data_IF_507675638612
#
_entry.id   IF_507675638612
#
_cell.length_a   1.000
_cell.length_b   1.000
_cell.length_c   1.000
_cell.angle_alpha   90.00
_cell.angle_beta   90.00
_cell.angle_gamma   90.00
#
_symmetry.space_group_name_H-M   'P 1'
#
loop_
_entity.id
_entity.type
_entity.pdbx_description
1 polymer ?
#
# COMPACT_ATOMS: atom_id res chain seq x y z
N UNK A 1 37.82 28.79 -5.56
CA UNK A 1 36.52 28.80 -3.92
C UNK A 1 37.01 27.53 -3.13
N UNK A 2 36.69 27.48 -2.05
CA UNK A 2 36.87 26.55 -1.28
C UNK A 2 36.11 25.40 -1.42
N UNK A 3 36.10 24.11 -1.70
CA UNK A 3 35.14 23.32 -1.75
C UNK A 3 34.43 23.03 -0.34
N UNK A 4 33.34 23.17 -0.25
CA UNK A 4 32.39 23.05 1.27
C UNK A 4 32.40 21.52 1.74
N UNK A 5 32.68 21.53 2.63
CA UNK A 5 33.33 20.05 2.94
C UNK A 5 31.45 19.16 3.55
N UNK A 6 31.54 17.76 3.18
CA UNK A 6 30.54 16.90 3.50
C UNK A 6 29.83 17.29 4.66
N UNK A 7 30.36 17.25 6.04
CA UNK A 7 28.94 17.87 6.90
C UNK A 7 28.38 18.97 6.76
N UNK A 8 29.59 20.23 6.13
CA UNK A 8 28.91 21.98 5.77
C UNK A 8 27.69 21.16 5.01
N UNK A 9 28.12 20.66 3.79
CA UNK A 9 26.77 20.50 2.89
C UNK A 9 25.79 20.00 3.07
N UNK A 10 25.73 18.66 4.56
CA UNK A 10 24.81 18.29 4.80
C UNK A 10 23.95 19.04 5.86
N UNK A 11 24.67 19.86 6.68
CA UNK A 11 23.91 20.48 7.82
C UNK A 11 23.02 21.58 6.59
N UNK A 12 23.51 22.40 5.78
CA UNK A 12 23.02 23.28 4.86
C UNK A 12 21.88 22.46 4.22
N UNK A 13 21.59 21.11 3.56
CA UNK A 13 20.49 20.69 2.98
C UNK A 13 19.78 20.86 4.19
N UNK A 14 19.98 20.68 5.29
CA UNK A 14 19.04 20.52 6.70
C UNK A 14 18.77 21.72 7.26
N UNK A 15 19.55 22.75 6.50
CA UNK A 15 18.98 24.50 7.17
C UNK A 15 17.92 24.65 6.95
N UNK A 16 16.83 24.76 8.11
CA UNK A 16 15.58 25.71 7.49
C UNK A 16 14.57 25.17 8.89
N UNK A 17 13.51 26.12 8.93
CA UNK A 17 12.76 25.88 10.14
C UNK A 17 11.79 25.28 10.33
N UNK A 18 11.65 24.16 8.88
CA UNK A 18 11.14 22.66 9.26
C UNK A 18 11.91 21.53 9.80
N UNK A 19 13.44 22.31 10.26
CA UNK A 19 14.11 21.32 10.84
C UNK A 19 14.47 21.01 12.37
N UNK A 20 14.35 22.42 12.68
CA UNK A 20 14.85 23.04 14.40
C UNK A 20 14.20 22.08 15.56
N UNK A 21 13.05 21.33 15.31
CA UNK A 21 12.48 20.53 16.15
C UNK A 21 12.75 18.89 15.64
N UNK A 22 13.52 18.48 14.64
CA UNK A 22 13.57 17.62 13.70
C UNK A 22 14.12 16.36 15.07
N UNK A 23 13.71 15.05 14.84
CA UNK A 23 14.40 13.79 15.06
C UNK A 23 14.93 13.35 14.14
N UNK A 24 16.41 13.23 13.42
CA UNK A 24 17.00 13.10 12.51
C UNK A 24 17.49 10.86 13.03
N UNK A 25 16.55 10.12 11.61
CA UNK A 25 17.33 8.80 11.94
C UNK A 25 17.78 8.60 10.50
N UNK A 26 18.75 8.06 10.14
CA UNK A 26 19.80 7.59 9.51
C UNK A 26 19.30 5.81 8.91
N UNK A 27 18.92 5.79 7.53
CA UNK A 27 18.68 4.20 7.49
C UNK A 27 20.14 3.82 6.86
N UNK A 28 20.63 3.12 7.85
CA UNK A 28 21.72 2.49 7.72
C UNK A 28 22.27 0.92 6.98
N UNK A 29 22.71 0.65 5.91
CA UNK A 29 22.40 -0.22 5.38
C UNK A 29 23.69 -1.60 5.28
N UNK A 30 24.96 -0.07 6.00
CA UNK A 30 26.30 -0.98 6.07
C UNK A 30 27.05 -0.65 4.84
N UNK A 31 26.95 -0.14 3.76
CA UNK A 31 27.32 -0.11 2.47
C UNK A 31 28.12 2.04 2.78
N UNK A 32 29.37 1.85 1.69
CA UNK A 32 30.01 3.25 1.93
C UNK A 32 29.30 4.32 2.13
N UNK A 33 28.00 4.48 1.35
CA UNK A 33 27.33 5.90 1.34
C UNK A 33 26.30 6.35 2.39
N UNK A 34 25.71 5.57 2.97
CA UNK A 34 25.12 5.60 4.37
C UNK A 34 26.40 5.46 5.63
N UNK A 35 27.12 4.60 5.60
CA UNK A 35 28.10 4.91 6.56
C UNK A 35 28.70 6.30 6.05
N UNK A 36 29.18 7.03 5.05
CA UNK A 36 29.38 8.30 5.00
C UNK A 36 28.53 9.05 5.61
N UNK A 37 27.22 9.28 5.39
CA UNK A 37 25.55 9.41 5.85
C UNK A 37 26.27 9.65 7.37
N UNK A 38 25.65 8.90 8.18
CA UNK A 38 26.43 8.82 9.47
C UNK A 38 27.66 9.46 10.17
N UNK A 39 28.41 9.71 9.39
CA UNK A 39 30.19 10.13 9.84
C UNK A 39 29.82 11.24 9.85
N UNK A 40 29.37 11.66 8.72
CA UNK A 40 29.19 13.54 8.02
C UNK A 40 28.66 14.47 9.29
N UNK A 41 27.78 13.42 9.52
CA UNK A 41 26.31 13.94 10.47
C UNK A 41 27.21 14.33 11.95
N UNK A 42 27.76 13.67 12.57
CA UNK A 42 28.01 13.29 13.62
C UNK A 42 29.78 14.13 13.78
N UNK A 43 30.05 14.05 12.69
CA UNK A 43 31.22 15.35 12.67
C UNK A 43 30.83 16.73 12.25
N UNK A 44 29.54 16.80 11.97
CA UNK A 44 28.83 17.94 11.78
C UNK A 44 28.48 18.58 13.08
N UNK A 45 27.97 17.88 14.32
CA UNK A 45 27.57 18.02 15.12
C UNK A 45 26.02 17.70 15.48
N UNK A 46 25.36 16.85 14.43
CA UNK A 46 24.62 16.41 14.45
C UNK A 46 23.64 15.33 14.90
N UNK A 47 23.07 15.33 16.01
CA UNK A 47 22.64 14.04 16.66
C UNK A 47 21.43 13.19 15.93
N UNK A 48 21.80 12.01 15.58
CA UNK A 48 21.05 11.03 14.74
C UNK A 48 21.30 9.89 15.40
N UNK A 49 20.25 9.20 15.22
CA UNK A 49 20.12 7.60 15.53
C UNK A 49 19.79 7.08 13.84
N UNK A 50 20.32 5.47 14.16
CA UNK A 50 20.33 4.33 12.82
C UNK A 50 19.34 3.54 12.67
N UNK A 51 18.87 3.02 11.71
CA UNK A 51 18.10 1.77 11.78
C UNK A 51 18.51 1.09 10.67
N UNK A 52 18.80 -0.38 11.04
CA UNK A 52 19.19 -1.26 10.08
C UNK A 52 18.05 -2.08 9.56
N UNK A 53 18.12 -2.23 8.61
CA UNK A 53 16.84 -3.09 7.93
C UNK A 53 17.69 -4.68 7.46
N UNK A 54 17.60 -5.73 8.55
CA UNK A 54 17.68 -7.09 8.08
C UNK A 54 16.82 -7.74 7.07
N UNK A 55 16.90 -8.55 6.32
CA UNK A 55 16.31 -8.76 5.24
C UNK A 55 16.07 -10.40 5.07
N UNK A 56 16.51 -11.20 5.61
CA UNK A 56 17.36 -12.49 6.24
C UNK A 56 17.55 -13.41 5.00
N UNK A 57 17.63 -13.06 3.56
CA UNK A 57 17.53 -13.36 2.12
C UNK A 57 19.19 -14.03 1.96
N UNK A 58 20.45 -13.32 2.59
CA UNK A 58 21.37 -13.38 2.55
C UNK A 58 22.05 -13.75 3.49
N UNK A 59 23.28 -15.11 2.92
CA UNK A 59 24.35 -15.31 4.11
C UNK A 59 24.98 -14.12 4.39
N UNK A 60 25.32 -13.35 3.83
CA UNK A 60 26.03 -11.93 4.63
C UNK A 60 25.14 -11.38 5.50
N UNK A 61 24.12 -11.13 5.36
CA UNK A 61 22.63 -10.01 6.20
C UNK A 61 23.15 -10.58 7.84
N UNK A 62 23.94 -11.44 8.21
CA UNK A 62 24.37 -11.41 9.66
C UNK A 62 25.93 -10.80 9.47
N UNK A 63 26.28 -10.69 8.59
CA UNK A 63 27.56 -10.02 8.70
C UNK A 63 27.55 -8.45 8.35
N UNK A 64 26.62 -7.81 7.32
CA UNK A 64 26.72 -6.50 7.89
C UNK A 64 25.78 -5.93 8.82
N UNK A 65 25.35 -6.93 9.86
CA UNK A 65 24.07 -6.89 11.44
C UNK A 65 25.29 -6.25 11.91
N UNK A 66 26.23 -7.28 12.02
CA UNK A 66 27.43 -7.30 13.03
C UNK A 66 28.22 -5.94 12.58
N UNK A 67 28.64 -5.30 11.47
CA UNK A 67 29.14 -4.44 11.31
C UNK A 67 28.57 -3.06 11.68
N UNK A 68 27.08 -2.77 11.37
CA UNK A 68 26.62 -1.66 11.56
C UNK A 68 26.69 -2.15 13.30
N UNK A 69 26.91 -2.45 14.29
CA UNK A 69 26.61 -3.08 15.02
C UNK A 69 27.69 -2.26 15.59
N UNK A 70 28.97 -2.80 15.29
CA UNK A 70 30.36 -2.02 15.63
C UNK A 70 30.40 -1.03 15.48
N UNK A 71 29.67 -0.50 14.15
CA UNK A 71 30.22 0.69 13.54
C UNK A 71 29.91 1.92 14.43
N UNK A 72 28.29 1.39 15.01
CA UNK A 72 27.69 2.42 16.11
C UNK A 72 28.03 2.34 17.16
N UNK A 73 28.70 1.19 17.81
CA UNK A 73 28.82 1.02 19.15
C UNK A 73 30.47 2.06 19.37
N UNK A 74 31.29 1.75 18.50
CA UNK A 74 32.92 2.78 18.14
C UNK A 74 32.16 3.59 18.05
N UNK A 75 31.14 4.69 17.35
CA UNK A 75 30.61 6.10 17.83
C UNK A 75 29.58 6.70 18.46
N UNK A 76 28.91 5.45 19.60
CA UNK A 76 28.54 6.40 20.59
C UNK A 76 26.83 6.36 19.66
N UNK A 77 26.64 5.36 18.58
CA UNK A 77 25.17 5.99 17.95
C UNK A 77 24.47 4.81 18.38
N UNK A 78 22.82 5.32 18.88
CA UNK A 78 21.72 4.58 18.82
C UNK A 78 21.34 3.73 17.49
N UNK A 79 21.56 2.72 17.40
CA UNK A 79 21.31 1.20 16.23
C UNK A 79 19.76 0.88 16.87
N UNK A 80 19.23 0.90 15.72
CA UNK A 80 18.32 -0.58 16.00
C UNK A 80 18.07 -0.93 14.53
N UNK A 81 18.10 -2.57 15.01
CA UNK A 81 17.79 -3.50 14.21
C UNK A 81 16.51 -3.99 13.63
N UNK A 82 15.56 -3.64 12.28
CA UNK A 82 14.55 -4.05 12.36
C UNK A 82 14.29 -5.64 11.05
N UNK A 83 13.80 -6.40 11.58
CA UNK A 83 13.69 -7.51 10.78
C UNK A 83 12.91 -7.32 9.83
N UNK A 84 12.78 -7.59 8.53
CA UNK A 84 11.63 -7.79 7.43
C UNK A 84 11.62 -9.10 7.16
N UNK A 85 10.14 -9.51 6.70
CA UNK A 85 9.92 -10.84 6.48
C UNK A 85 9.46 -10.61 5.27
N UNK A 86 10.08 -10.67 4.71
CA UNK A 86 10.32 -10.15 2.87
C UNK A 86 9.97 -11.28 2.32
N UNK A 87 10.33 -12.76 3.02
CA UNK A 87 9.57 -13.59 1.55
C UNK A 87 7.65 -13.90 2.03
N UNK A 88 7.54 -13.51 3.63
CA UNK A 88 5.98 -14.28 3.94
C UNK A 88 5.19 -12.80 3.34
N UNK A 89 6.04 -11.31 2.98
CA UNK A 89 4.95 -10.51 2.99
C UNK A 89 4.75 -10.48 1.78
N UNK A 90 5.45 -11.06 0.63
CA UNK A 90 5.55 -10.85 -1.30
C UNK A 90 4.61 -11.10 -1.71
N UNK A 91 3.69 -10.11 -2.38
CA UNK A 91 2.58 -10.22 -3.16
C UNK A 91 2.98 -10.57 -4.61
N UNK A 92 1.91 -10.96 -5.25
CA UNK A 92 1.69 -12.03 -6.49
C UNK A 92 2.63 -11.13 -7.44
N UNK A 93 3.36 -10.85 -7.84
CA UNK A 93 4.04 -9.94 -9.18
C UNK A 93 4.85 -8.88 -8.38
N UNK A 94 5.35 -8.87 -7.32
CA UNK A 94 6.39 -8.13 -6.78
C UNK A 94 7.73 -9.32 -6.68
N UNK A 95 8.99 -8.26 -6.71
CA UNK A 95 10.19 -8.73 -6.54
C UNK A 95 10.22 -8.92 -5.38
N UNK A 96 11.12 -9.39 -5.02
CA UNK A 96 12.01 -9.72 -3.52
C UNK A 96 12.86 -7.62 -3.40
N UNK A 97 13.34 -7.03 -4.51
CA UNK A 97 13.39 -5.92 -4.15
C UNK A 97 12.07 -4.59 -3.44
N UNK A 98 11.54 -5.20 -4.46
CA UNK A 98 10.08 -4.42 -4.33
C UNK A 98 9.47 -4.35 -3.12
N UNK A 99 9.51 -5.84 -2.53
CA UNK A 99 8.78 -6.09 -1.37
C UNK A 99 9.41 -5.49 -0.26
N UNK A 100 11.15 -5.91 -0.09
CA UNK A 100 11.56 -5.15 0.92
C UNK A 100 11.49 -3.13 1.22
N UNK A 101 11.58 -3.22 -0.15
CA UNK A 101 11.39 -1.42 -0.61
C UNK A 101 9.64 -0.98 0.13
N UNK A 102 9.00 -2.00 0.45
CA UNK A 102 8.00 -1.64 0.95
C UNK A 102 7.52 -1.62 2.08
N UNK A 103 8.25 -2.88 2.26
CA UNK A 103 8.30 -2.91 3.98
C UNK A 103 9.09 -2.11 4.85
N UNK A 104 10.02 -1.82 4.29
CA UNK A 104 10.84 -0.24 4.86
C UNK A 104 10.34 1.07 4.71
N UNK A 105 9.22 0.87 3.46
CA UNK A 105 8.48 1.91 3.67
C UNK A 105 7.35 2.10 4.81
N UNK A 106 6.73 1.14 5.03
CA UNK A 106 5.58 0.65 5.90
C UNK A 106 6.09 1.15 7.02
N UNK A 107 7.10 0.28 7.63
CA UNK A 107 8.01 0.81 8.80
C UNK A 107 8.19 2.01 9.55
N UNK A 108 8.53 2.71 8.22
CA UNK A 108 8.92 4.61 8.56
C UNK A 108 7.58 5.35 8.74
N UNK A 109 6.71 4.92 8.03
CA UNK A 109 5.34 5.40 8.14
C UNK A 109 4.57 5.24 9.28
N UNK A 110 4.76 3.78 10.40
CA UNK A 110 4.20 3.45 11.24
C UNK A 110 4.83 4.68 12.27
N UNK A 111 6.03 4.64 12.49
CA UNK A 111 6.86 5.08 12.80
C UNK A 111 6.84 6.76 13.24
N UNK A 112 6.34 6.98 12.14
CA UNK A 112 6.35 8.55 11.59
C UNK A 112 5.22 8.91 12.15
N UNK A 113 4.07 8.40 12.16
CA UNK A 113 2.55 8.91 12.64
C UNK A 113 2.49 8.42 14.40
N UNK A 114 3.77 7.87 14.77
CA UNK A 114 3.73 7.87 16.24
C UNK A 114 4.61 8.91 16.58
N UNK A 115 5.74 9.58 15.49
CA UNK A 115 7.12 10.65 15.85
C UNK A 115 6.79 11.37 14.80
N UNK A 116 5.76 12.61 15.03
CA UNK A 116 5.35 13.30 14.06
C UNK A 116 6.87 14.30 13.48
N UNK A 117 7.51 14.12 14.69
CA UNK A 117 9.13 14.98 14.35
C UNK A 117 10.19 14.42 13.35
N UNK A 118 10.08 13.18 13.16
CA UNK A 118 10.37 11.86 12.51
C UNK A 118 10.89 12.34 11.91
N UNK A 119 12.64 12.57 10.79
CA UNK A 119 12.98 13.08 9.76
C UNK A 119 14.10 11.95 9.40
N UNK A 120 13.70 10.75 7.82
CA UNK A 120 14.70 9.56 8.39
C UNK A 120 15.58 10.57 7.03
N UNK A 121 16.59 10.33 7.02
CA UNK A 121 17.76 10.55 6.43
C UNK A 121 18.45 9.29 5.71
N UNK A 122 18.92 9.14 4.43
CA UNK A 122 18.93 8.59 2.91
C UNK A 122 20.69 8.73 2.63
N UNK A 123 21.21 8.09 2.43
CA UNK A 123 22.39 7.81 1.79
C UNK A 123 22.22 7.52 0.46
N UNK A 124 21.36 8.33 -0.34
CA UNK A 124 21.62 8.32 -1.63
C UNK A 124 22.44 9.57 -2.59
N UNK A 125 23.34 9.30 -3.75
CA UNK A 125 24.13 10.25 -3.90
C UNK A 125 24.17 10.65 -5.70
N UNK A 126 25.05 11.58 -5.63
CA UNK A 126 24.41 12.03 -7.13
C UNK A 126 24.70 11.28 -8.36
N UNK A 127 25.53 10.35 -8.33
CA UNK A 127 25.24 9.26 -9.29
C UNK A 127 24.43 7.91 -9.33
N UNK A 128 23.82 7.87 -8.06
CA UNK A 128 22.39 7.44 -7.86
C UNK A 128 20.86 8.22 -8.44
N UNK A 129 20.84 9.75 -8.44
CA UNK A 129 20.30 10.30 -9.25
C UNK A 129 20.76 10.74 -10.53
N UNK A 130 21.22 10.32 -11.18
CA UNK A 130 21.81 10.12 -13.07
C UNK A 130 21.42 9.21 -13.10
N UNK A 131 21.84 7.64 -12.39
CA UNK A 131 21.44 6.20 -12.65
C UNK A 131 19.93 6.10 -12.81
N UNK A 132 19.10 7.10 -11.48
CA UNK A 132 17.56 6.65 -11.70
C UNK A 132 16.83 7.78 -12.68
N UNK A 133 17.50 8.79 -13.10
CA UNK A 133 17.05 9.38 -14.35
C UNK A 133 16.77 9.15 -15.78
N UNK A 134 18.13 8.08 -15.94
CA UNK A 134 18.72 7.29 -16.92
C UNK A 134 17.50 5.95 -17.36
N UNK A 135 17.68 5.38 -15.86
CA UNK A 135 16.32 4.17 -16.09
C UNK A 135 14.90 4.36 -16.30
N UNK A 136 14.42 5.88 -15.60
CA UNK A 136 13.71 5.99 -16.00
C UNK A 136 13.24 7.27 -17.33
N UNK A 137 14.24 7.46 -17.91
CA UNK A 137 14.14 8.38 -19.43
C UNK A 137 14.26 7.27 -20.37
N UNK A 138 14.75 6.00 -20.40
CA UNK A 138 14.56 4.90 -20.67
C UNK A 138 13.40 4.13 -20.42
N UNK A 139 12.93 4.32 -19.91
CA UNK A 139 10.88 3.79 -19.84
C UNK A 139 9.78 4.72 -19.86
N UNK A 140 10.44 5.53 -20.45
CA UNK A 140 9.53 6.82 -21.18
C UNK A 140 8.77 7.86 -19.99
N UNK A 141 9.40 7.82 -19.24
CA UNK A 141 8.65 9.05 -18.32
C UNK A 141 8.86 10.69 -18.35
N UNK A 142 7.55 10.74 -17.26
CA UNK A 142 7.42 12.46 -17.77
C UNK A 142 8.67 13.03 -17.03
N UNK A 143 8.54 14.77 -17.27
CA UNK A 143 9.32 15.72 -16.00
C UNK A 143 9.92 14.99 -14.85
N UNK A 144 8.63 14.52 -13.63
CA UNK A 144 9.00 14.41 -12.30
C UNK A 144 9.55 13.18 -12.26
N UNK A 145 9.04 12.44 -13.60
CA UNK A 145 10.01 11.03 -13.12
C UNK A 145 11.35 10.64 -13.85
N UNK A 146 11.68 11.63 -14.94
CA UNK A 146 13.26 12.07 -15.19
C UNK A 146 14.02 12.45 -14.37
N UNK A 147 13.57 13.81 -13.42
CA UNK A 147 14.10 14.59 -12.75
C UNK A 147 14.54 13.62 -11.06
N UNK A 148 13.90 12.30 -11.17
CA UNK A 148 14.81 11.46 -10.55
C UNK A 148 14.21 11.23 -9.42
N UNK A 149 15.57 11.79 -8.49
CA UNK A 149 15.26 11.63 -6.91
C UNK A 149 15.14 12.56 -6.16
N UNK A 150 14.67 13.23 -5.52
CA UNK A 150 14.17 14.13 -5.08
C UNK A 150 15.12 14.33 -3.53
N UNK A 151 15.73 15.86 -3.18
CA UNK A 151 16.57 15.93 -2.22
C UNK A 151 15.42 15.87 -0.33
N UNK A 152 14.02 16.02 -0.89
CA UNK A 152 12.95 16.11 0.34
C UNK A 152 11.54 15.69 -0.11
N UNK A 153 10.88 14.18 0.57
CA UNK A 153 10.43 13.98 -0.37
C UNK A 153 9.19 13.62 1.26
N UNK A 154 7.96 13.78 1.25
CA UNK A 154 6.70 13.63 2.08
C UNK A 154 6.05 11.99 1.75
N UNK A 155 6.13 11.36 2.39
CA UNK A 155 5.11 10.69 1.96
C UNK A 155 4.31 9.09 3.07
N UNK A 156 2.78 9.81 2.84
CA UNK A 156 2.04 9.69 4.12
C UNK A 156 2.91 10.55 5.61
N UNK A 157 2.56 10.12 6.25
CA UNK A 157 3.19 10.67 8.08
C UNK A 157 4.86 10.68 7.51
N UNK A 158 5.87 10.33 7.04
CA UNK A 158 7.25 10.04 6.89
C UNK A 158 7.92 10.90 6.09
N UNK A 159 8.72 11.99 6.53
CA UNK A 159 9.39 12.42 5.47
C UNK A 159 10.91 12.03 5.47
N UNK A 160 11.47 11.91 4.03
CA UNK A 160 12.66 11.02 3.32
C UNK A 160 13.24 12.20 2.98
N UNK A 161 14.64 12.75 3.52
CA UNK A 161 15.64 13.97 2.99
C UNK A 161 16.69 13.32 2.90
N UNK A 162 17.73 13.14 1.20
CA UNK A 162 18.49 12.77 0.75
C UNK A 162 19.73 13.84 0.67
N UNK A 163 20.13 14.07 2.36
CA UNK A 163 21.60 15.33 1.74
C UNK A 163 22.80 15.36 1.18
N UNK A 164 23.13 13.71 0.72
CA UNK A 164 24.39 13.24 -0.38
C UNK A 164 23.69 13.55 -1.69
N UNK A 165 22.17 13.93 -2.12
CA UNK A 165 22.06 13.65 -3.37
C UNK A 165 22.95 14.54 -4.50
N UNK A 166 23.79 15.70 -4.12
CA UNK A 166 24.29 16.73 -4.60
C UNK A 166 25.85 16.26 -5.13
N UNK A 167 25.72 15.20 -3.77
CA UNK A 167 27.70 14.70 -4.04
C UNK A 167 27.75 13.59 -4.58
N UNK A 168 29.38 13.27 -5.62
CA UNK A 168 29.66 12.42 -5.72
C UNK A 168 29.98 11.60 -5.28
N UNK A 169 29.68 10.30 -5.64
CA UNK A 169 30.14 8.87 -5.15
C UNK A 169 31.62 8.80 -4.49
N UNK A 170 32.81 9.29 -5.40
CA UNK A 170 34.23 9.54 -5.70
C UNK A 170 34.64 10.14 -4.09
N UNK A 171 33.67 11.49 -4.07
CA UNK A 171 34.06 12.35 -2.53
C UNK A 171 33.32 11.68 -1.71
N UNK A 172 32.57 11.01 -1.63
CA UNK A 172 32.33 10.04 -0.07
C UNK A 172 33.49 9.00 -0.43
N UNK A 173 33.99 8.03 -1.21
CA UNK A 173 34.87 7.56 -1.14
C UNK A 173 36.09 8.20 -0.15
N UNK A 174 36.26 9.32 -0.84
CA UNK A 174 37.42 9.94 -0.53
C UNK A 174 37.36 9.95 0.84
N UNK A 175 36.43 10.79 1.59
CA UNK A 175 36.09 11.24 2.69
C UNK A 175 35.93 10.27 3.95
N UNK A 176 35.77 9.11 3.55
CA UNK A 176 35.94 7.82 4.08
C UNK A 176 37.19 7.23 4.64
N UNK A 177 37.87 7.48 3.40
CA UNK A 177 39.62 6.79 3.22
C UNK A 177 40.64 7.76 4.35
N UNK A 178 40.02 9.11 3.99
CA UNK A 178 40.66 10.28 5.06
C UNK A 178 40.77 9.91 6.66
N UNK A 179 39.39 9.32 6.91
CA UNK A 179 39.02 9.09 7.85
C UNK A 179 39.57 7.68 8.52
N UNK A 180 39.65 7.04 7.78
CA UNK A 180 39.81 5.48 7.86
C UNK A 180 38.76 4.55 7.98
N UNK A 181 37.75 4.96 7.59
CA UNK A 181 36.39 4.74 7.77
C UNK A 181 36.25 3.29 6.91
N UNK A 182 36.41 2.25 7.44
CA UNK A 182 35.71 1.29 6.46
C UNK A 182 34.67 1.00 6.38
N UNK A 183 33.69 0.94 5.12
CA UNK A 183 32.27 0.49 5.07
C UNK A 183 32.17 -1.19 4.65
N UNK A 184 31.36 -1.69 4.76
CA UNK A 184 31.07 -2.82 4.33
C UNK A 184 30.62 -3.06 2.33
N UNK A 185 31.38 -3.68 1.93
CA UNK A 185 31.35 -3.80 0.06
C UNK A 185 30.88 -4.66 -0.21
N UNK A 186 29.52 -4.78 -1.00
CA UNK A 186 28.17 -5.63 -0.79
C UNK A 186 29.22 -6.41 -2.88
N UNK A 187 29.53 -7.78 -2.47
CA UNK A 187 30.14 -8.07 -4.03
C UNK A 187 29.18 -8.33 -5.05
N UNK A 188 28.27 -8.16 -5.12
CA UNK A 188 26.30 -7.90 -6.18
C UNK A 188 26.80 -6.68 -6.57
N UNK A 189 27.08 -5.38 -6.34
CA UNK A 189 27.07 -4.10 -6.91
C UNK A 189 27.67 -4.84 -8.10
N UNK A 190 28.54 -5.96 -9.05
CA UNK A 190 29.22 -5.52 -9.79
C UNK A 190 28.19 -6.17 -10.98
N UNK A 191 27.50 -7.20 -10.53
CA UNK A 191 26.45 -8.01 -11.72
C UNK A 191 25.99 -7.21 -12.81
N UNK A 192 26.02 -7.58 -14.12
CA UNK A 192 25.52 -6.41 -14.85
C UNK A 192 23.82 -7.04 -15.17
N UNK A 193 23.39 -7.91 -14.56
CA UNK A 193 22.37 -8.67 -15.11
C UNK A 193 21.53 -7.65 -14.46
N UNK A 194 21.68 -7.04 -12.92
CA UNK A 194 20.90 -5.60 -12.57
C UNK A 194 21.02 -4.55 -13.86
N UNK A 195 19.81 -3.82 -13.86
CA UNK A 195 19.67 -2.77 -14.97
C UNK A 195 20.21 -1.79 -14.67
N UNK A 196 20.25 -1.26 -12.67
CA UNK A 196 21.39 -0.18 -12.61
C UNK A 196 22.96 -0.64 -12.52
N UNK A 197 23.40 -1.46 -12.78
CA UNK A 197 24.85 -1.95 -12.72
C UNK A 197 25.04 -1.41 -14.63
N UNK A 198 24.40 -2.27 -15.02
CA UNK A 198 24.37 -1.86 -16.71
C UNK A 198 24.26 -0.39 -16.69
N UNK A 199 23.51 0.16 -16.18
CA UNK A 199 23.26 1.78 -16.66
C UNK A 199 24.67 2.55 -15.71
N UNK A 200 25.37 2.47 -14.79
CA UNK A 200 25.85 3.02 -14.65
C UNK A 200 27.14 2.98 -14.61
N UNK A 201 27.62 1.63 -15.63
CA UNK A 201 28.78 1.29 -16.52
C UNK A 201 28.58 2.40 -17.87
N UNK A 202 27.13 2.52 -18.62
CA UNK A 202 27.01 3.09 -19.13
C UNK A 202 27.02 5.05 -19.10
N UNK A 203 26.65 4.89 -17.86
CA UNK A 203 27.15 6.54 -17.27
C UNK A 203 28.47 6.51 -17.21
N UNK A 204 28.95 5.97 -16.63
CA UNK A 204 30.42 6.51 -16.39
C UNK A 204 31.89 6.31 -17.95
N UNK A 205 30.74 5.62 -18.81
CA UNK A 205 31.38 6.03 -20.04
C UNK A 205 31.21 7.34 -20.77
N UNK A 206 29.87 7.69 -20.71
CA UNK A 206 29.06 8.84 -21.20
C UNK A 206 29.49 10.08 -20.62
N UNK A 207 29.18 10.24 -19.43
CA UNK A 207 29.19 11.22 -18.16
C UNK A 207 30.95 11.69 -17.89
N UNK A 208 31.51 12.49 -18.19
CA UNK A 208 32.82 13.32 -17.39
C UNK A 208 32.31 14.50 -16.55
N UNK A 209 33.54 14.48 -15.58
CA UNK A 209 33.44 15.23 -14.69
C UNK A 209 32.90 16.41 -14.94
N UNK A 210 33.11 16.87 -15.64
CA UNK A 210 32.59 18.22 -16.13
C UNK A 210 31.48 18.61 -17.09
N UNK A 211 30.68 17.33 -17.47
CA UNK A 211 29.31 17.15 -17.93
C UNK A 211 28.34 16.94 -16.39
N UNK A 212 28.57 16.72 -15.51
CA UNK A 212 27.85 16.47 -14.27
C UNK A 212 27.20 17.26 -13.74
N UNK A 213 28.11 18.96 -13.76
CA UNK A 213 27.39 20.12 -13.17
C UNK A 213 25.78 20.41 -14.09
N UNK A 214 25.94 20.21 -15.54
CA UNK A 214 24.92 20.32 -16.62
C UNK A 214 23.83 19.85 -16.11
N UNK A 215 24.27 18.26 -16.38
CA UNK A 215 23.46 17.41 -15.87
C UNK A 215 22.47 17.64 -14.62
N UNK A 216 23.28 17.94 -13.72
CA UNK A 216 22.90 18.01 -11.87
C UNK A 216 21.27 19.50 -12.60
N UNK A 217 21.93 20.45 -13.31
CA UNK A 217 21.46 21.60 -13.70
C UNK A 217 20.19 21.01 -14.67
N UNK A 218 20.10 20.63 -15.14
CA UNK A 218 19.11 19.89 -16.17
C UNK A 218 17.94 19.22 -15.55
N UNK A 219 18.62 18.21 -14.56
CA UNK A 219 17.56 17.16 -13.49
C UNK A 219 16.59 18.23 -12.31
N UNK A 220 17.46 19.47 -12.19
CA UNK A 220 16.71 20.37 -11.27
C UNK A 220 15.76 21.37 -11.91
N UNK A 221 16.13 21.60 -13.32
CA UNK A 221 14.87 22.33 -14.07
C UNK A 221 14.09 21.78 -14.15
N UNK A 222 14.29 20.19 -14.44
CA UNK A 222 12.87 19.69 -14.70
C UNK A 222 12.24 18.86 -13.48
N UNK A 223 12.63 19.08 -12.34
CA UNK A 223 11.99 19.44 -11.27
C UNK A 223 11.08 20.27 -10.95
N UNK A 224 11.44 21.60 -11.34
CA UNK A 224 11.65 22.90 -10.66
C UNK A 224 9.62 23.34 -12.05
N UNK A 225 10.13 22.39 -13.09
CA UNK A 225 8.66 22.23 -13.90
C UNK A 225 7.64 20.78 -13.76
N UNK A 226 8.14 20.11 -13.05
CA UNK A 226 7.01 19.55 -12.39
C UNK A 226 6.67 19.65 -10.90
N UNK A 227 7.35 20.79 -10.32
CA UNK A 227 6.28 21.52 -9.24
C UNK A 227 5.64 22.49 -9.79
N UNK A 228 5.77 23.31 -10.30
CA UNK A 228 4.88 24.00 -10.96
C UNK A 228 3.85 23.49 -11.52
N UNK A 229 3.80 22.49 -12.17
CA UNK A 229 2.87 21.88 -13.23
C UNK A 229 2.00 20.87 -11.84
N UNK A 230 2.43 20.53 -10.46
CA UNK A 230 1.82 19.81 -9.65
C UNK A 230 0.90 20.69 -9.27
N UNK A 231 1.70 22.45 -9.09
CA UNK A 231 0.85 23.28 -8.14
C UNK A 231 -0.46 23.71 -9.27
N UNK A 232 0.03 23.87 -10.25
CA UNK A 232 -1.65 23.98 -11.58
C UNK A 232 -2.07 22.59 -11.49
N UNK A 233 -1.78 21.37 -11.34
CA UNK A 233 -2.99 20.34 -11.31
C UNK A 233 -3.95 20.50 -10.00
N UNK A 234 -3.06 21.16 -8.68
CA UNK A 234 -4.08 20.95 -7.69
C UNK A 234 -4.65 22.43 -7.46
N UNK A 235 -4.47 23.40 -8.00
CA UNK A 235 -5.36 24.32 -8.27
C UNK A 235 -6.50 24.23 -9.52
N UNK A 236 -6.78 23.22 -9.96
CA UNK A 236 -7.86 22.88 -10.52
C UNK A 236 -8.74 21.89 -10.13
N UNK A 237 -7.80 20.79 -9.41
CA UNK A 237 -8.61 19.65 -8.76
C UNK A 237 -8.17 19.20 -7.43
N UNK A 238 -9.19 19.35 -6.59
CA UNK A 238 -9.28 19.30 -5.40
C UNK A 238 -8.65 17.73 -5.11
N UNK A 239 -7.98 17.38 -4.88
CA UNK A 239 -7.45 15.37 -4.78
C UNK A 239 -7.57 14.79 -3.54
N UNK A 240 -7.85 15.52 -2.74
CA UNK A 240 -8.55 15.43 -1.21
C UNK A 240 -9.71 14.61 -1.30
N UNK A 241 -10.72 14.56 -1.93
CA UNK A 241 -11.53 14.26 -2.19
C UNK A 241 -11.94 12.86 -3.06
N UNK A 242 -12.80 12.23 -2.00
CA UNK A 242 -12.97 10.56 -2.33
C UNK A 242 -13.10 10.13 -3.88
N UNK A 243 -14.35 11.10 -4.77
CA UNK A 243 -14.49 11.45 -5.85
C UNK A 243 -13.70 12.52 -6.63
N UNK A 244 -12.83 12.20 -7.38
CA UNK A 244 -13.02 13.31 -9.19
C UNK A 244 -13.73 13.66 -9.62
N UNK A 245 -14.26 14.79 -9.79
CA UNK A 245 -14.86 15.42 -10.78
C UNK A 245 -14.51 14.96 -12.34
N UNK A 246 -15.54 14.53 -12.98
CA UNK A 246 -14.81 14.20 -14.07
C UNK A 246 -14.53 15.52 -14.79
N UNK A 247 -15.65 16.33 -15.30
CA UNK A 247 -15.81 17.21 -16.26
C UNK A 247 -14.22 17.58 -16.37
N UNK A 248 -14.16 18.21 -14.89
CA UNK A 248 -12.90 19.15 -14.38
C UNK A 248 -11.56 18.22 -14.92
N UNK A 249 -11.51 16.41 -14.82
CA UNK A 249 -10.20 16.05 -15.05
C UNK A 249 -10.46 15.95 -16.77
N UNK A 250 -11.25 15.72 -17.01
CA UNK A 250 -11.58 15.69 -18.61
C UNK A 250 -11.23 17.20 -19.38
N UNK A 251 -11.41 18.26 -18.97
CA UNK A 251 -11.14 19.54 -19.25
C UNK A 251 -8.91 19.82 -18.67
N UNK A 252 -8.43 19.18 -18.37
CA UNK A 252 -7.03 19.04 -17.58
C UNK A 252 -6.70 18.63 -19.04
N UNK A 253 -5.16 19.94 -19.41
CA UNK A 253 -4.21 19.22 -20.32
C UNK A 253 -3.23 18.23 -19.84
N UNK A 254 -3.04 17.08 -21.20
CA UNK A 254 -2.23 15.65 -20.49
C UNK A 254 -1.30 15.87 -19.81
N UNK A 255 -0.57 16.83 -19.84
CA UNK A 255 0.29 17.12 -18.81
C UNK A 255 0.11 16.89 -17.64
N UNK A 256 -1.05 17.26 -17.03
CA UNK A 256 -1.67 17.37 -15.59
C UNK A 256 -1.85 16.06 -14.95
N UNK A 257 -2.54 15.08 -16.39
CA UNK A 257 -3.40 13.76 -16.01
C UNK A 257 -2.19 12.47 -15.11
N UNK A 258 -0.97 13.07 -15.61
CA UNK A 258 0.03 11.87 -14.30
C UNK A 258 -0.02 12.54 -12.58
N UNK A 259 -0.26 13.94 -12.83
CA UNK A 259 0.06 14.82 -11.35
C UNK A 259 -1.59 14.77 -10.53
N UNK A 260 -2.40 15.01 -10.96
CA UNK A 260 -3.75 14.58 -10.31
C UNK A 260 -4.15 13.81 -10.27
N UNK A 261 -3.41 12.09 -11.03
CA UNK A 261 -3.99 10.51 -10.51
C UNK A 261 -3.09 10.27 -8.97
N UNK A 262 -1.78 11.06 -9.49
CA UNK A 262 -0.77 10.69 -8.60
C UNK A 262 -0.64 11.69 -7.22
N UNK A 263 -0.75 12.22 -6.89
CA UNK A 263 -1.65 13.21 -6.10
C UNK A 263 -2.89 12.75 -5.35
N UNK A 264 -3.91 12.07 -5.82
CA UNK A 264 -5.20 11.64 -5.54
C UNK A 264 -4.92 10.05 -4.87
N UNK A 265 -4.08 9.35 -5.90
CA UNK A 265 -3.75 8.19 -5.17
C UNK A 265 -2.87 7.91 -3.76
N UNK A 266 -2.30 8.99 -3.62
CA UNK A 266 -1.20 9.32 -2.72
C UNK A 266 -2.38 9.89 -1.35
N UNK A 267 -3.10 10.81 -1.48
CA UNK A 267 -4.55 11.30 -0.72
C UNK A 267 -4.96 9.98 0.02
N UNK A 268 -5.35 8.66 -0.63
CA UNK A 268 -5.56 7.73 -0.54
C UNK A 268 -4.91 6.89 -0.48
N UNK A 269 -3.74 6.91 0.48
CA UNK A 269 -2.24 5.99 0.71
C UNK A 269 -1.74 5.14 -0.36
N UNK A 270 -1.85 5.52 -1.25
CA UNK A 270 -0.72 4.76 -2.21
C UNK A 270 -0.08 5.79 -2.88
N UNK A 271 1.26 4.70 -2.37
CA UNK A 271 2.79 6.12 -3.07
C UNK A 271 3.01 5.54 -4.17
N UNK A 272 2.51 4.74 -4.60
CA UNK A 272 2.77 3.97 -6.05
C UNK A 272 2.11 4.68 -7.20
N UNK A 273 2.58 5.25 -8.31
CA UNK A 273 2.45 6.18 -9.52
C UNK A 273 1.78 5.10 -10.20
N UNK A 274 0.55 5.53 -11.33
CA UNK A 274 0.12 4.66 -12.10
C UNK A 274 0.56 5.14 -13.61
N UNK A 275 1.05 3.39 -14.43
CA UNK A 275 2.34 3.73 -15.20
C UNK A 275 1.65 4.77 -16.79
N UNK A 276 2.51 5.41 -17.55
CA UNK A 276 2.25 6.15 -18.82
C UNK A 276 1.09 5.53 -19.83
N UNK A 277 0.94 4.06 -19.69
CA UNK A 277 0.56 3.40 -20.51
C UNK A 277 -1.31 3.44 -19.98
N UNK A 278 -1.23 2.71 -18.49
CA UNK A 278 -2.48 3.29 -18.00
C UNK A 278 -2.90 4.18 -17.80
N UNK A 279 -2.66 5.34 -17.51
CA UNK A 279 -2.95 6.59 -17.54
C UNK A 279 -4.06 6.90 -19.00
N UNK A 280 -3.08 6.82 -20.03
CA UNK A 280 -3.43 7.34 -21.56
C UNK A 280 -4.54 6.06 -22.32
N UNK A 281 -4.97 4.92 -21.45
CA UNK A 281 -6.02 3.80 -21.29
C UNK A 281 -6.80 4.38 -20.66
N UNK A 282 -6.95 4.94 -19.17
CA UNK A 282 -7.93 5.68 -18.45
C UNK A 282 -8.57 6.61 -19.24
N UNK A 283 -7.76 7.92 -19.88
CA UNK A 283 -7.95 9.11 -20.24
C UNK A 283 -8.75 8.39 -21.64
N UNK A 284 -8.43 7.84 -22.83
CA UNK A 284 -9.07 7.64 -23.64
C UNK A 284 -10.19 6.78 -23.59
N UNK A 285 -10.49 6.33 -22.21
CA UNK A 285 -12.03 4.93 -21.94
C UNK A 285 -12.93 6.11 -21.54
N UNK A 286 -12.48 7.32 -20.92
CA UNK A 286 -13.24 8.43 -20.19
C UNK A 286 -13.71 9.39 -21.65
N UNK A 287 -13.03 9.69 -22.21
CA UNK A 287 -13.04 10.68 -23.36
C UNK A 287 -13.83 10.20 -24.60
N UNK A 288 -14.03 8.53 -24.93
CA UNK A 288 -14.92 7.46 -25.34
C UNK A 288 -16.49 7.85 -24.82
N UNK A 289 -16.22 8.41 -23.53
CA UNK A 289 -17.75 8.60 -23.31
C UNK A 289 -18.40 7.33 -21.80
N UNK A 290 -18.46 7.60 -20.75
CA UNK A 290 -18.57 7.12 -19.74
C UNK A 290 -19.64 6.61 -19.58
N UNK A 291 -19.75 5.15 -19.75
CA UNK A 291 -21.08 4.40 -19.27
C UNK A 291 -21.24 4.10 -17.63
N UNK A 292 -22.62 4.02 -17.13
CA UNK A 292 -22.81 3.64 -15.45
C UNK A 292 -21.77 2.43 -15.00
N UNK A 293 -21.91 1.68 -15.82
CA UNK A 293 -21.03 0.59 -15.71
C UNK A 293 -19.28 0.03 -15.56
N UNK A 294 -18.97 1.54 -16.21
CA UNK A 294 -17.54 1.73 -16.43
C UNK A 294 -16.65 1.41 -14.90
N UNK A 295 -15.71 0.77 -15.31
CA UNK A 295 -14.60 0.05 -14.19
C UNK A 295 -13.11 0.14 -15.12
N UNK A 296 -12.33 0.41 -14.22
CA UNK A 296 -10.70 0.71 -14.80
C UNK A 296 -9.93 0.19 -13.96
N UNK A 297 -9.27 -1.44 -13.92
CA UNK A 297 -8.26 -1.53 -12.89
C UNK A 297 -6.80 -0.46 -13.30
N UNK A 298 -6.54 -0.15 -11.81
CA UNK A 298 -5.32 0.13 -12.12
C UNK A 298 -3.75 -0.42 -12.35
N UNK A 299 -3.95 -2.04 -11.74
CA UNK A 299 -3.58 -2.88 -11.74
C UNK A 299 -2.66 -2.85 -10.37
N UNK A 300 -2.54 -1.77 -9.34
CA UNK A 300 -2.45 -1.35 -8.20
C UNK A 300 -3.33 -2.20 -7.20
N UNK A 301 -4.14 -2.90 -7.00
CA UNK A 301 -4.99 -3.10 -6.76
C UNK A 301 -6.29 -2.38 -5.81
N UNK A 302 -6.40 -1.52 -6.93
CA UNK A 302 -7.42 -0.30 -7.02
C UNK A 302 -7.62 -0.62 -8.19
N UNK A 303 -9.65 -0.57 -8.18
CA UNK A 303 -10.73 -0.18 -9.12
C UNK A 303 -10.84 0.66 -9.27
N UNK A 304 -11.16 1.95 -10.66
CA UNK A 304 -11.29 3.21 -10.70
C UNK A 304 -13.48 2.60 -11.53
N UNK A 305 -14.11 3.80 -10.83
CA UNK A 305 -15.31 3.33 -10.96
C UNK A 305 -16.34 4.81 -10.95
N UNK A 306 -17.58 5.06 -11.83
CA UNK A 306 -18.15 6.38 -11.97
C UNK A 306 -19.53 6.29 -10.92
N UNK A 307 -19.39 7.36 -9.93
CA UNK A 307 -19.94 7.05 -9.27
C UNK A 307 -20.85 8.79 -8.53
N UNK A 308 -21.99 8.91 -8.90
CA UNK A 308 -22.69 10.36 -8.86
C UNK A 308 -21.61 11.25 -9.27
N UNK A 309 -21.50 10.22 -11.01
CA UNK A 309 -20.92 12.04 -11.83
C UNK A 309 -19.29 12.24 -11.91
N UNK A 310 -18.47 11.41 -10.75
CA UNK A 310 -17.26 11.47 -10.56
C UNK A 310 -16.48 10.30 -10.39
N UNK A 311 -15.10 10.00 -10.87
CA UNK A 311 -14.44 8.81 -10.70
C UNK A 311 -14.03 9.10 -9.10
N UNK A 312 -14.41 7.11 -8.90
CA UNK A 312 -13.95 6.78 -7.61
C UNK A 312 -13.25 6.23 -7.33
N UNK A 313 -12.41 5.67 -6.56
CA UNK A 313 -11.49 4.78 -5.67
C UNK A 313 -12.54 3.69 -5.36
N UNK A 314 -12.14 2.29 -5.97
CA UNK A 314 -12.26 1.05 -4.62
C UNK A 314 -11.54 0.08 -4.86
N UNK A 315 -10.77 0.33 -3.44
CA UNK A 315 -9.87 -0.71 -2.89
C UNK A 315 -10.58 -2.16 -3.27
N UNK A 316 -10.01 -3.05 -4.10
CA UNK A 316 -10.57 -4.37 -4.11
C UNK A 316 -10.47 -5.57 -2.36
N UNK A 317 -12.24 -5.36 -2.10
CA UNK A 317 -12.63 -5.97 -1.10
C UNK A 317 -11.82 -7.09 -1.33
N UNK A 318 -11.25 -7.63 -0.09
CA UNK A 318 -11.14 -9.39 -0.40
C UNK A 318 -12.36 -9.84 -0.29
N UNK A 319 -12.13 -11.02 -1.84
CA UNK A 319 -13.27 -11.43 -1.67
C UNK A 319 -13.98 -12.19 -0.89
N UNK A 320 -15.44 -12.14 -0.71
CA UNK A 320 -15.79 -13.30 0.74
C UNK A 320 -15.68 -14.66 0.49
N UNK A 321 -14.99 -15.40 1.36
CA UNK A 321 -14.60 -16.82 1.53
C UNK A 321 -16.03 -17.45 0.75
N UNK A 322 -15.76 -18.29 -0.13
CA UNK A 322 -16.46 -19.10 -0.55
C UNK A 322 -16.77 -20.34 -0.06
N UNK A 323 -17.60 -20.68 1.15
CA UNK A 323 -17.61 -22.06 1.71
C UNK A 323 -19.33 -22.47 1.52
N UNK A 324 -19.51 -23.90 1.30
CA UNK A 324 -20.78 -24.67 1.82
C UNK A 324 -20.61 -25.81 2.55
N UNK A 325 -21.01 -25.88 3.47
CA UNK A 325 -21.57 -27.01 5.16
C UNK A 325 -22.54 -27.53 5.08
N UNK A 326 -22.65 -28.82 5.43
CA UNK A 326 -23.70 -29.74 5.33
C UNK A 326 -24.09 -30.45 6.65
N UNK A 327 -25.28 -29.63 6.74
CA UNK A 327 -25.58 -29.60 8.63
C UNK A 327 -26.49 -30.30 9.18
N UNK A 328 -26.52 -31.67 9.45
CA UNK A 328 -27.44 -32.54 10.06
C UNK A 328 -27.85 -31.72 11.25
N UNK A 329 -28.79 -31.18 11.72
CA UNK A 329 -29.10 -30.54 12.73
C UNK A 329 -30.00 -31.17 13.54
N UNK A 330 -30.37 -32.81 13.18
CA UNK A 330 -30.87 -33.83 14.15
C UNK A 330 -30.16 -34.36 14.72
N UNK A 331 -28.53 -34.28 14.05
CA UNK A 331 -27.80 -35.28 14.99
C UNK A 331 -26.72 -34.05 15.41
N UNK A 332 -26.62 -32.72 14.86
CA UNK A 332 -25.58 -32.10 15.75
C UNK A 332 -26.27 -30.72 15.88
N UNK A 333 -26.71 -30.48 16.97
CA UNK A 333 -27.66 -28.97 17.34
C UNK A 333 -26.85 -27.81 17.39
N UNK A 334 -25.69 -27.76 16.87
CA UNK A 334 -24.31 -26.57 16.25
C UNK A 334 -23.82 -26.57 15.49
N UNK A 335 -23.48 -26.31 14.51
CA UNK A 335 -22.32 -26.07 13.51
C UNK A 335 -21.74 -24.76 13.75
N UNK A 336 -20.35 -24.90 13.44
CA UNK A 336 -19.24 -23.88 13.38
C UNK A 336 -18.77 -23.42 11.77
N UNK A 337 -19.13 -22.33 11.40
CA UNK A 337 -18.49 -22.13 10.44
C UNK A 337 -17.11 -20.63 10.28
N UNK A 338 -15.99 -21.02 10.39
CA UNK A 338 -14.81 -20.34 10.34
C UNK A 338 -14.70 -19.15 9.44
N UNK A 339 -15.33 -19.63 8.65
CA UNK A 339 -14.93 -18.21 7.16
C UNK A 339 -15.71 -17.24 7.44
N UNK A 340 -17.21 -17.47 8.33
CA UNK A 340 -17.61 -16.31 8.58
C UNK A 340 -17.50 -15.67 9.65
N UNK A 341 -16.99 -16.62 10.95
CA UNK A 341 -16.96 -16.66 11.95
C UNK A 341 -17.97 -16.36 12.99
N UNK A 342 -19.11 -17.77 12.92
CA UNK A 342 -20.50 -17.90 12.72
C UNK A 342 -20.92 -19.01 13.72
N UNK A 343 -21.26 -19.34 14.63
CA UNK A 343 -21.74 -20.54 14.86
C UNK A 343 -23.63 -20.38 14.40
N UNK A 344 -24.22 -21.36 14.11
CA UNK A 344 -25.29 -21.58 13.83
C UNK A 344 -25.59 -22.83 14.74
N UNK A 345 -26.76 -22.88 15.47
CA UNK A 345 -27.39 -23.46 16.39
C UNK A 345 -29.10 -23.82 16.30
N UNK A 346 -29.36 -24.51 16.35
CA UNK A 346 -31.05 -25.55 16.50
C UNK A 346 -31.04 -26.17 17.40
N UNK A 347 -32.24 -25.61 17.95
CA UNK A 347 -33.04 -26.23 19.17
C UNK A 347 -34.43 -26.40 19.31
N UNK A 348 -35.10 -27.41 19.53
CA UNK A 348 -36.62 -27.88 19.44
C UNK A 348 -36.85 -27.08 20.69
N UNK A 349 -37.71 -26.42 20.43
CA UNK A 349 -38.57 -25.53 22.04
C UNK A 349 -39.91 -24.63 21.43
N UNK A 350 -40.92 -24.50 22.60
CA UNK A 350 -41.93 -23.60 21.60
C UNK A 350 -41.76 -22.21 21.52
N UNK A 351 -42.40 -21.93 20.57
CA UNK A 351 -42.38 -20.37 20.31
C UNK A 351 -42.25 -19.86 21.52
N UNK A 352 -41.06 -18.77 21.13
CA UNK A 352 -40.93 -17.43 21.83
C UNK A 352 -40.29 -16.30 21.25
N UNK A 353 -40.88 -15.40 21.47
CA UNK A 353 -40.75 -13.92 20.74
C UNK A 353 -39.73 -13.42 21.07
N UNK A 354 -39.11 -13.35 22.15
CA UNK A 354 -38.29 -12.89 22.81
C UNK A 354 -36.40 -13.43 22.94
N UNK A 355 -36.47 -14.29 22.14
CA UNK A 355 -35.37 -15.21 21.73
C UNK A 355 -34.80 -14.70 20.52
N UNK A 356 -33.40 -14.38 20.41
CA UNK A 356 -32.71 -14.16 19.05
C UNK A 356 -32.39 -15.05 18.42
N UNK A 357 -33.10 -15.03 17.23
CA UNK A 357 -33.36 -15.94 16.01
C UNK A 357 -34.71 -16.39 15.38
N UNK A 358 -34.66 -17.12 14.69
CA UNK A 358 -36.12 -17.50 13.73
C UNK A 358 -36.77 -18.50 14.11
N UNK A 359 -37.92 -18.70 14.07
CA UNK A 359 -38.83 -20.01 14.77
C UNK A 359 -39.24 -20.84 13.53
N UNK A 360 -38.97 -22.18 13.52
CA UNK A 360 -39.81 -22.77 12.17
C UNK A 360 -40.58 -24.06 12.48
N UNK A 361 -41.55 -24.22 11.59
CA UNK A 361 -42.62 -25.44 12.09
C UNK A 361 -41.30 -26.97 11.79
N UNK A 362 -41.25 -27.43 13.19
CA UNK A 362 -40.64 -28.44 12.96
C UNK A 362 -40.59 -29.43 12.16
N UNK A 363 -41.68 -29.79 11.59
CA UNK A 363 -42.19 -30.89 10.78
C UNK A 363 -41.76 -30.92 9.44
N UNK A 364 -41.58 -29.52 9.10
CA UNK A 364 -41.71 -29.02 7.93
C UNK A 364 -40.20 -29.14 7.45
N UNK A 365 -39.16 -29.31 8.28
CA UNK A 365 -37.67 -28.42 8.54
C UNK A 365 -37.19 -29.62 7.83
N UNK A 366 -36.51 -29.67 6.65
CA UNK A 366 -35.82 -30.47 6.22
C UNK A 366 -34.47 -31.00 6.65
N UNK A 367 -33.94 -32.11 6.63
CA UNK A 367 -32.53 -32.29 7.31
C UNK A 367 -31.96 -33.35 6.61
N UNK A 368 -30.78 -32.91 5.88
CA UNK A 368 -29.72 -31.84 6.26
C UNK A 368 -30.34 -30.50 5.85
N UNK A 369 -29.68 -29.90 6.74
CA UNK A 369 -29.63 -28.25 5.92
C UNK A 369 -28.27 -28.24 4.76
N UNK A 370 -28.16 -26.82 4.12
CA UNK A 370 -26.69 -26.25 3.55
C UNK A 370 -26.90 -24.87 4.17
N UNK A 371 -25.33 -24.54 4.72
CA UNK A 371 -25.11 -23.44 5.16
C UNK A 371 -23.44 -22.97 4.36
N UNK A 372 -24.22 -21.96 3.36
CA UNK A 372 -23.19 -21.63 2.40
C UNK A 372 -22.89 -19.68 2.43
N UNK A 373 -21.97 -20.02 1.59
CA UNK A 373 -21.95 -18.27 1.24
C UNK A 373 -22.85 -17.76 0.16
N UNK A 374 -23.16 -16.46 -0.07
CA UNK A 374 -23.78 -16.16 -0.85
C UNK A 374 -23.52 -16.03 -2.56
N UNK A 375 -24.36 -16.59 -3.30
CA UNK A 375 -23.92 -16.94 -4.58
C UNK A 375 -24.86 -15.67 -5.31
N UNK A 376 -24.15 -15.10 -6.87
CA UNK A 376 -25.11 -14.54 -7.60
C UNK A 376 -26.58 -15.07 -7.56
N UNK A 377 -27.17 -14.41 -8.34
CA UNK A 377 -28.52 -14.76 -8.67
C UNK A 377 -29.63 -15.11 -7.41
N UNK A 378 -29.25 -14.96 -6.09
CA UNK A 378 -30.05 -15.63 -4.87
C UNK A 378 -31.55 -15.11 -4.90
N UNK A 379 -32.06 -16.00 -4.68
CA UNK A 379 -33.67 -15.31 -4.67
C UNK A 379 -34.25 -15.86 -2.97
N UNK A 380 -35.00 -15.76 -2.72
CA UNK A 380 -36.12 -16.33 -1.55
C UNK A 380 -37.48 -15.49 -1.64
N UNK A 381 -38.39 -15.91 -1.57
CA UNK A 381 -39.71 -15.52 -1.24
C UNK A 381 -39.68 -15.12 0.69
N UNK A 382 -39.33 -13.91 0.81
CA UNK A 382 -38.97 -13.48 2.35
C UNK A 382 -40.64 -13.53 3.49
N UNK A 383 -40.39 -14.06 4.49
CA UNK A 383 -41.50 -13.81 5.68
C UNK A 383 -42.91 -12.79 5.48
N UNK A 384 -43.97 -13.02 5.07
CA UNK A 384 -45.10 -11.80 5.01
C UNK A 384 -45.02 -11.55 3.51
N UNK A 385 -44.05 -12.17 2.67
CA UNK A 385 -44.39 -12.32 1.01
C UNK A 385 -44.85 -13.08 0.76
N UNK A 386 -44.67 -12.89 -1.26
CA UNK A 386 -45.57 -14.23 -2.46
C UNK A 386 -44.74 -13.96 -3.49
N UNK A 387 -43.85 -13.26 -3.45
CA UNK A 387 -43.22 -13.02 -4.39
C UNK A 387 -41.80 -13.18 -4.50
N UNK A 388 -41.02 -14.42 -4.98
CA UNK A 388 -39.72 -14.39 -5.22
C UNK A 388 -38.83 -12.18 -5.25
N UNK A 389 -37.99 -12.29 -4.15
CA UNK A 389 -37.17 -11.20 -4.05
C UNK A 389 -35.62 -11.23 -4.30
N UNK A 390 -34.86 -10.70 -4.91
CA UNK A 390 -33.27 -10.94 -5.20
C UNK A 390 -32.50 -10.55 -3.77
N UNK A 391 -32.27 -11.49 -3.34
CA UNK A 391 -31.00 -10.99 -1.95
C UNK A 391 -30.66 -9.66 -2.12
N UNK A 392 -29.83 -9.41 -3.32
CA UNK A 392 -29.41 -8.31 -3.32
C UNK A 392 -29.93 -6.91 -3.04
N UNK A 393 -31.79 -7.42 -3.49
CA UNK A 393 -32.18 -5.67 -3.13
C UNK A 393 -32.32 -5.82 -1.23
N UNK A 394 -32.69 -7.01 -1.47
CA UNK A 394 -33.12 -7.31 0.49
C UNK A 394 -32.07 -6.60 0.87
N UNK A 395 -30.21 -6.66 0.68
CA UNK A 395 -29.42 -6.01 1.28
C UNK A 395 -29.13 -4.59 1.07
N UNK A 396 -30.06 -3.85 0.13
CA UNK A 396 -29.86 -2.41 -0.33
C UNK A 396 -30.10 -1.86 1.38
N UNK A 397 -31.27 -1.97 2.00
CA UNK A 397 -31.00 -1.23 2.99
C UNK A 397 -30.30 -1.62 4.26
N UNK A 398 -29.14 -2.79 4.46
CA UNK A 398 -28.27 -3.04 5.69
C UNK A 398 -27.06 -3.22 4.85
N UNK A 399 -26.20 -2.71 5.70
CA UNK A 399 -24.52 -3.07 5.43
C UNK A 399 -23.89 -4.56 4.73
N UNK A 400 -23.83 -4.51 3.13
CA UNK A 400 -23.20 -6.08 2.88
C UNK A 400 -22.59 -6.68 3.55
N UNK A 401 -21.61 -6.15 4.53
CA UNK A 401 -21.03 -7.01 5.63
C UNK A 401 -21.78 -8.03 6.58
N UNK A 402 -23.26 -7.87 6.33
CA UNK A 402 -24.03 -7.91 7.51
C UNK A 402 -24.31 -9.18 7.21
N UNK A 403 -24.45 -9.98 6.04
CA UNK A 403 -24.72 -11.16 5.59
C UNK A 403 -23.80 -12.56 5.89
N UNK A 404 -23.63 -13.18 6.98
CA UNK A 404 -22.47 -14.00 7.11
C UNK A 404 -22.26 -15.42 6.63
N UNK A 405 -23.40 -15.86 6.42
CA UNK A 405 -23.92 -17.31 5.35
C UNK A 405 -25.29 -17.31 5.26
N UNK A 406 -25.73 -18.09 4.52
CA UNK A 406 -27.18 -18.32 4.02
C UNK A 406 -27.44 -19.77 4.26
N UNK A 407 -28.52 -20.09 4.93
CA UNK A 407 -29.21 -21.07 4.82
C UNK A 407 -29.78 -21.74 4.23
N UNK A 408 -29.88 -22.97 3.49
CA UNK A 408 -30.92 -23.68 2.28
C UNK A 408 -31.37 -25.00 2.62
N UNK A 409 -32.56 -25.43 1.94
CA UNK A 409 -32.42 -26.90 1.76
C UNK A 409 -31.29 -27.17 0.62
N UNK A 410 -31.02 -28.97 0.99
CA UNK A 410 -30.31 -29.42 -0.35
C UNK A 410 -30.63 -29.01 -1.45
N UNK A 411 -31.89 -28.69 -2.16
CA UNK A 411 -32.41 -28.30 -3.24
C UNK A 411 -32.09 -27.17 -3.72
N UNK A 412 -31.37 -26.37 -2.36
CA UNK A 412 -30.83 -24.73 -2.83
C UNK A 412 -32.09 -23.52 -2.65
N UNK A 413 -33.33 -24.22 -2.03
CA UNK A 413 -34.21 -22.63 -1.55
C UNK A 413 -33.40 -21.92 -0.40
N UNK A 414 -33.62 -21.14 0.02
CA UNK A 414 -32.90 -20.12 0.98
C UNK A 414 -34.25 -20.20 1.79
N UNK A 415 -33.76 -20.64 3.38
CA UNK A 415 -35.05 -20.76 4.05
C UNK A 415 -34.15 -19.20 5.07
N UNK A 416 -33.34 -18.99 5.46
CA UNK A 416 -32.98 -18.53 6.05
C UNK A 416 -31.34 -17.29 6.02
N UNK A 417 -31.73 -16.17 6.27
CA UNK A 417 -30.63 -15.35 6.28
C UNK A 417 -30.47 -14.66 7.55
N UNK A 418 -29.54 -15.16 8.41
CA UNK A 418 -28.97 -14.86 9.34
C UNK A 418 -28.74 -13.36 9.89
N UNK A 419 -29.81 -12.69 10.59
CA UNK A 419 -29.62 -11.10 10.90
C UNK A 419 -30.41 -9.82 9.91
N UNK A 420 -30.89 -10.73 8.58
CA UNK A 420 -31.81 -10.17 7.74
C UNK A 420 -32.96 -10.59 7.57
N UNK A 421 -33.58 -12.01 7.34
CA UNK A 421 -34.68 -12.46 6.73
C UNK A 421 -34.86 -13.90 7.07
N UNK A 422 -35.76 -14.49 7.68
CA UNK A 422 -36.40 -15.91 6.99
C UNK A 422 -37.18 -15.98 5.93
N UNK A 423 -37.58 -16.83 5.69
CA UNK A 423 -37.86 -17.28 3.98
C UNK A 423 -39.83 -17.21 5.24
N UNK A 424 -40.55 -17.08 4.19
CA UNK A 424 -42.43 -17.55 4.25
C UNK A 424 -41.84 -19.22 4.33
N UNK A 425 -41.38 -19.85 3.63
CA UNK A 425 -41.76 -21.45 4.36
C UNK A 425 -41.31 -21.72 5.78
N UNK A 426 -42.10 -22.66 6.05
CA UNK A 426 -42.37 -23.41 7.64
C UNK A 426 -42.93 -22.30 8.69
N UNK A 427 -44.24 -21.84 8.20
CA UNK A 427 -44.83 -21.06 9.35
C UNK A 427 -45.01 -21.77 10.54
N UNK A 428 -44.88 -21.33 11.93
CA UNK A 428 -45.03 -21.94 13.03
C UNK A 428 -46.58 -21.59 13.39
N UNK A 429 -47.56 -22.42 14.10
CA UNK A 429 -48.93 -22.59 14.29
C UNK A 429 -49.06 -22.35 16.01
N UNK A 430 -49.91 -21.62 16.61
CA UNK A 430 -49.76 -21.49 18.15
C UNK A 430 -49.89 -22.64 18.98
N UNK A 431 -48.78 -23.35 19.10
CA UNK A 431 -48.90 -24.16 20.30
C UNK A 431 -48.05 -25.33 19.60
N UNK A 432 -47.57 -25.68 18.25
CA UNK A 432 -46.84 -26.71 17.69
C UNK A 432 -45.42 -26.34 17.61
N UNK A 433 -45.10 -27.39 17.86
CA UNK A 433 -43.57 -27.88 17.95
C UNK A 433 -42.44 -27.12 17.24
N UNK A 434 -41.66 -26.26 17.26
CA UNK A 434 -40.87 -25.32 16.86
C UNK A 434 -39.52 -25.82 16.32
N UNK A 435 -38.64 -25.57 15.76
CA UNK A 435 -37.22 -25.88 15.66
C UNK A 435 -36.90 -24.01 15.86
N UNK A 436 -36.21 -23.70 16.58
CA UNK A 436 -35.62 -22.40 16.77
C UNK A 436 -34.22 -22.29 16.30
N UNK A 437 -33.60 -21.60 15.24
CA UNK A 437 -32.30 -21.60 14.35
C UNK A 437 -32.10 -19.97 15.01
N UNK A 438 -30.60 -19.88 16.07
CA UNK A 438 -30.03 -18.86 16.50
C UNK A 438 -28.71 -18.77 15.44
N UNK A 439 -28.33 -17.75 15.82
CA UNK A 439 -26.63 -17.11 15.05
C UNK A 439 -26.16 -16.60 16.35
N UNK A 440 -24.63 -16.92 16.41
CA UNK A 440 -24.00 -16.15 17.45
C UNK A 440 -22.38 -15.91 16.59
N UNK A 441 -21.92 -14.44 16.76
CA UNK A 441 -20.16 -14.83 16.20
C UNK A 441 -19.55 -15.56 17.50
N UNK A 442 -18.15 -15.96 16.69
CA UNK A 442 -17.45 -17.13 17.87
C UNK A 442 -16.66 -15.44 18.38
#
# INVERSE_FOLDING_TARGET
MNKQSIPEQILRALAGASFETARFVVGLSGGPDSTALVAACLEGGLEVSTVHFNHGLRADAETDERWCRRFCQLRNVPLEIVQLDVSGARKPGESVEMTGRRLRLSYWQNRAAREPQLVVLLGHHQDDLFETAMMRLLRGANSGGIAGLHADVRIGAVRLVRPLLGIPRAELGRYLAERKIEACIDPTNRDERFERNRVRRILAELVRDEDRAGLLRSLSLLQADDDALGDWAESRIDVTQTALALPALLACPDALWPRVLRAWLRAAGEARPLRGTRIRELRNSLQSGVKPSFQFDTGLGITLRIRGGGLVMQTAQPAQPTFSYTWHWTEQSQINIPEADTVLTATRRALNANLPGEYFALEAMPSPLTVRSRQPGDRMIPFGGQEPVRVKKLLEPIKPKAVRCIVTSTAGHILWIPGVRRAEFARVSDGAPALHLSCSCC
#
